data_IF_580253094053
#
_entry.id   IF_580253094053
#
_cell.length_a   1.000
_cell.length_b   1.000
_cell.length_c   1.000
_cell.angle_alpha   90.00
_cell.angle_beta   90.00
_cell.angle_gamma   90.00
#
_symmetry.space_group_name_H-M   'P 1'
#
loop_
_entity.id
_entity.type
_entity.pdbx_description
1 polymer ?
#
# COMPACT_ATOMS: atom_id res chain seq x y z
N UNK A 1 -9.01 -1.09 40.19
CA UNK A 1 -9.41 -1.08 38.90
C UNK A 1 -8.21 -0.99 37.76
N UNK A 2 -8.33 -2.04 37.08
CA UNK A 2 -7.90 -2.47 36.22
C UNK A 2 -8.42 -2.54 34.32
N UNK A 3 -7.80 -1.96 33.67
CA UNK A 3 -7.24 -2.33 32.42
C UNK A 3 -7.98 -2.36 31.32
N UNK A 4 -8.80 -1.91 30.62
CA UNK A 4 -9.15 -1.70 29.03
C UNK A 4 -8.04 -1.70 28.10
N UNK A 5 -7.06 -2.47 27.73
CA UNK A 5 -6.55 -1.93 26.77
C UNK A 5 -6.19 -3.22 25.97
N UNK A 6 -6.56 -4.24 25.92
CA UNK A 6 -6.32 -5.53 24.87
C UNK A 6 -7.82 -5.85 23.94
N UNK A 7 -8.45 -5.38 24.08
CA UNK A 7 -9.73 -5.33 23.35
C UNK A 7 -9.43 -5.46 21.86
N UNK A 8 -8.55 -4.19 21.32
CA UNK A 8 -8.45 -3.88 20.28
C UNK A 8 -7.38 -4.90 19.30
N UNK A 9 -6.20 -5.24 19.92
CA UNK A 9 -5.57 -5.98 19.01
C UNK A 9 -6.21 -7.58 18.44
N UNK A 10 -7.46 -8.05 19.38
CA UNK A 10 -8.10 -8.94 19.40
C UNK A 10 -8.90 -9.08 18.07
N UNK A 11 -9.27 -8.19 17.83
CA UNK A 11 -9.92 -7.67 16.53
C UNK A 11 -9.63 -7.57 14.85
N UNK A 12 -8.25 -7.25 14.78
CA UNK A 12 -7.18 -6.88 14.18
C UNK A 12 -6.56 -8.34 13.54
N UNK A 13 -6.12 -9.31 14.31
CA UNK A 13 -6.05 -10.65 13.55
C UNK A 13 -7.41 -11.41 13.58
N UNK A 14 -8.17 -11.28 13.94
CA UNK A 14 -9.57 -11.83 13.29
C UNK A 14 -9.79 -11.91 12.28
N UNK A 15 -10.23 -10.29 11.99
CA UNK A 15 -10.24 -9.79 10.56
C UNK A 15 -9.73 -10.14 9.10
N UNK A 16 -8.36 -10.36 9.77
CA UNK A 16 -7.37 -10.78 8.45
C UNK A 16 -7.21 -12.51 7.79
N UNK A 17 -8.11 -12.74 9.05
CA UNK A 17 -8.47 -14.36 8.73
C UNK A 17 -9.48 -15.48 8.15
N UNK A 18 -10.55 -13.87 8.56
CA UNK A 18 -11.95 -14.72 8.36
C UNK A 18 -12.46 -14.32 7.03
N UNK A 19 -12.01 -12.82 6.63
CA UNK A 19 -12.49 -12.09 5.49
C UNK A 19 -12.13 -12.28 3.89
N UNK A 20 -10.75 -12.05 4.16
CA UNK A 20 -9.71 -12.21 3.03
C UNK A 20 -9.82 -13.76 2.28
N UNK A 21 -10.22 -14.79 3.25
CA UNK A 21 -10.31 -16.09 2.01
C UNK A 21 -12.08 -15.58 1.65
N UNK A 22 -12.66 -15.76 2.00
CA UNK A 22 -14.22 -15.41 1.67
C UNK A 22 -14.43 -14.26 0.47
N UNK A 23 -13.62 -13.21 0.93
CA UNK A 23 -14.09 -12.36 -0.13
C UNK A 23 -13.11 -12.40 -1.44
N UNK A 24 -11.81 -13.00 -1.38
CA UNK A 24 -10.91 -14.11 -2.51
C UNK A 24 -12.28 -14.80 -3.42
N UNK A 25 -12.86 -15.80 -2.58
CA UNK A 25 -13.62 -16.42 -2.81
C UNK A 25 -14.46 -15.41 -4.20
N UNK A 26 -15.17 -14.50 -3.72
CA UNK A 26 -15.91 -13.62 -4.54
C UNK A 26 -15.39 -13.07 -5.72
N UNK A 27 -14.28 -12.62 -5.91
CA UNK A 27 -13.35 -11.81 -6.21
C UNK A 27 -12.59 -12.73 -7.99
N UNK A 28 -12.39 -13.97 -6.77
CA UNK A 28 -11.64 -15.32 -7.88
C UNK A 28 -12.76 -16.39 -8.72
N UNK A 29 -13.82 -16.44 -8.52
CA UNK A 29 -15.09 -16.42 -9.73
C UNK A 29 -14.99 -16.15 -10.93
N UNK A 30 -14.31 -15.92 -11.87
CA UNK A 30 -14.47 -15.37 -12.65
C UNK A 30 -12.96 -15.02 -13.80
N UNK A 31 -11.89 -14.56 -13.30
CA UNK A 31 -10.52 -14.11 -13.80
C UNK A 31 -9.43 -15.07 -13.75
N UNK A 32 -9.00 -15.91 -14.76
CA UNK A 32 -7.48 -16.29 -14.40
C UNK A 32 -5.69 -15.44 -14.64
N UNK A 33 -6.75 -14.06 -14.39
CA UNK A 33 -5.46 -13.12 -14.62
C UNK A 33 -4.59 -12.67 -12.95
N UNK A 34 -5.75 -12.85 -11.97
CA UNK A 34 -5.36 -12.85 -10.30
C UNK A 34 -4.79 -13.28 -9.33
N UNK A 35 -3.45 -13.24 -9.73
CA UNK A 35 -2.50 -14.78 -9.19
C UNK A 35 -1.94 -13.09 -7.70
N UNK A 36 -1.81 -12.07 -7.91
CA UNK A 36 -1.24 -11.46 -6.82
C UNK A 36 -1.74 -10.16 -6.29
N UNK A 37 -1.30 -10.54 -4.62
CA UNK A 37 -2.21 -9.38 -3.93
C UNK A 37 -0.96 -9.26 -2.87
N UNK A 38 -0.22 -8.11 -2.80
CA UNK A 38 0.92 -7.84 -1.65
C UNK A 38 0.25 -6.96 -0.36
N UNK A 39 0.30 -7.36 0.52
CA UNK A 39 -0.51 -6.96 2.35
C UNK A 39 0.89 -6.52 2.89
N UNK A 40 1.17 -5.21 3.26
CA UNK A 40 1.68 -4.34 4.15
C UNK A 40 0.91 -4.81 5.61
N UNK A 41 1.65 -5.18 6.55
CA UNK A 41 0.84 -5.40 7.79
C UNK A 41 1.50 -3.60 8.23
N UNK A 42 0.92 -3.01 9.27
CA UNK A 42 0.91 -2.13 9.66
C UNK A 42 1.48 -2.12 11.15
N UNK A 43 2.51 -2.06 11.70
CA UNK A 43 2.94 -1.53 12.96
C UNK A 43 2.93 -0.52 13.43
N UNK A 44 2.31 -0.16 14.74
CA UNK A 44 2.69 0.94 15.04
C UNK A 44 2.58 0.41 16.79
N UNK A 45 3.88 0.18 17.57
CA UNK A 45 3.84 0.21 18.76
C UNK A 45 5.36 -0.27 19.73
N UNK A 46 6.20 0.72 20.18
CA UNK A 46 7.73 0.34 20.84
C UNK A 46 7.68 -1.17 21.60
N UNK A 47 8.56 -2.08 20.75
CA UNK A 47 8.81 -3.09 21.48
C UNK A 47 10.30 -3.08 22.39
N UNK A 48 10.27 -2.45 23.85
CA UNK A 48 11.31 -3.36 24.50
C UNK A 48 11.41 -4.36 24.79
N UNK A 49 12.04 -5.51 24.20
CA UNK A 49 12.19 -6.85 24.23
C UNK A 49 12.94 -7.44 23.39
N UNK A 50 13.98 -8.49 24.03
CA UNK A 50 14.80 -8.90 22.73
C UNK A 50 14.12 -9.93 22.10
N UNK A 51 13.83 -9.63 20.66
CA UNK A 51 13.01 -10.62 19.73
C UNK A 51 14.14 -10.96 18.84
N UNK A 52 14.32 -12.17 18.91
CA UNK A 52 14.78 -13.29 17.70
C UNK A 52 13.92 -13.31 16.35
N UNK A 53 14.03 -12.29 15.77
CA UNK A 53 13.51 -12.25 14.62
C UNK A 53 13.90 -13.43 13.71
N UNK A 54 12.83 -14.40 13.45
CA UNK A 54 12.90 -15.33 12.51
C UNK A 54 11.98 -15.43 11.04
N UNK A 55 12.98 -14.49 10.44
CA UNK A 55 12.37 -14.67 8.78
C UNK A 55 12.60 -15.98 8.43
N UNK A 56 11.42 -16.65 8.34
CA UNK A 56 11.02 -17.99 7.95
C UNK A 56 10.93 -17.64 6.31
N UNK A 57 11.78 -17.50 6.13
CA UNK A 57 12.19 -17.58 4.44
C UNK A 57 12.25 -18.84 3.63
N UNK A 58 10.90 -19.53 2.95
CA UNK A 58 10.28 -21.09 3.07
C UNK A 58 11.54 -21.70 2.03
N UNK A 59 12.17 -22.80 2.38
CA UNK A 59 12.84 -23.42 1.39
C UNK A 59 12.21 -24.40 1.10
N UNK A 60 11.46 -23.80 -0.14
CA UNK A 60 11.35 -24.92 -1.44
C UNK A 60 10.44 -23.65 -2.38
N UNK A 61 11.25 -22.66 -2.93
CA UNK A 61 10.88 -22.08 -4.32
C UNK A 61 12.05 -21.50 -4.53
N UNK A 62 12.18 -21.37 -5.98
CA UNK A 62 13.71 -20.26 -6.28
C UNK A 62 13.70 -18.99 -6.47
N UNK A 63 12.43 -18.82 -5.90
CA UNK A 63 11.94 -17.57 -5.76
C UNK A 63 12.87 -16.50 -3.89
N UNK A 64 12.39 -17.58 -2.83
CA UNK A 64 13.12 -16.99 -1.98
C UNK A 64 14.55 -17.03 -1.33
N UNK A 65 15.29 -18.00 -2.33
CA UNK A 65 16.77 -17.82 -2.65
C UNK A 65 17.36 -16.74 -3.54
N UNK A 66 16.34 -16.37 -5.18
CA UNK A 66 16.68 -15.12 -5.18
C UNK A 66 16.57 -14.18 -4.79
N UNK A 67 15.79 -13.43 -3.81
CA UNK A 67 15.09 -12.58 -2.94
C UNK A 67 16.07 -12.60 -1.89
N UNK A 68 16.61 -13.41 -1.05
CA UNK A 68 17.28 -13.61 0.02
C UNK A 68 19.06 -13.19 -0.82
N UNK A 69 19.20 -13.25 -1.90
CA UNK A 69 20.78 -13.06 -2.66
C UNK A 69 20.53 -11.40 -2.81
N UNK A 70 19.72 -11.33 -3.29
CA UNK A 70 18.52 -10.02 -3.43
C UNK A 70 19.06 -8.57 -2.61
N UNK A 71 18.36 -8.90 -0.95
CA UNK A 71 18.95 -8.19 -0.23
C UNK A 71 19.75 -7.86 0.23
N UNK A 72 20.69 -9.43 0.43
CA UNK A 72 21.93 -9.51 0.56
C UNK A 72 22.87 -8.39 -0.32
N UNK A 73 22.71 -7.98 -1.52
CA UNK A 73 23.28 -7.03 -2.15
C UNK A 73 22.65 -5.89 -2.49
N UNK A 74 21.97 -5.56 -1.40
CA UNK A 74 21.41 -4.08 -1.51
C UNK A 74 22.38 -3.18 -0.88
N UNK A 75 22.77 -2.12 -1.84
CA UNK A 75 23.37 -0.92 -1.01
C UNK A 75 22.22 -0.36 -0.06
N UNK A 76 23.09 -0.03 1.13
CA UNK A 76 22.34 0.79 1.99
C UNK A 76 22.94 2.26 2.04
N UNK A 77 23.56 2.41 1.76
CA UNK A 77 24.49 4.06 1.67
C UNK A 77 23.57 5.16 0.81
N UNK A 78 22.65 4.59 0.23
CA UNK A 78 21.56 5.48 -0.08
C UNK A 78 21.29 7.03 0.72
N UNK A 79 21.20 8.30 0.12
CA UNK A 79 20.92 9.26 0.54
C UNK A 79 19.45 9.22 0.76
N UNK A 80 19.53 10.04 1.49
CA UNK A 80 17.74 10.42 1.42
C UNK A 80 17.31 11.37 0.39
N UNK A 81 16.29 11.18 -0.17
CA UNK A 81 15.43 12.04 -1.41
C UNK A 81 16.07 13.90 -0.68
N UNK A 82 16.27 14.50 -1.38
CA UNK A 82 16.83 15.40 -1.04
C UNK A 82 15.54 16.59 -1.33
N UNK A 83 14.22 16.45 -1.87
CA UNK A 83 12.85 16.19 -1.54
C UNK A 83 11.77 16.40 -0.49
N UNK A 84 13.10 15.78 0.46
CA UNK A 84 12.65 15.57 1.96
C UNK A 84 12.76 17.12 2.77
N UNK A 85 13.77 17.40 2.61
CA UNK A 85 14.59 18.37 3.32
C UNK A 85 13.91 19.94 3.19
N UNK A 86 13.05 19.97 2.15
CA UNK A 86 12.60 21.46 1.74
C UNK A 86 11.29 21.24 2.27
N UNK A 87 10.94 22.27 2.67
CA UNK A 87 9.43 22.61 3.80
C UNK A 87 8.21 23.55 2.21
N UNK A 88 7.15 23.21 2.38
CA UNK A 88 6.47 23.81 1.31
C UNK A 88 5.07 24.09 2.00
N UNK A 89 5.68 25.39 2.97
CA UNK A 89 4.61 25.68 4.21
C UNK A 89 3.34 26.32 2.80
N UNK A 90 3.23 26.11 1.63
CA UNK A 90 2.28 26.81 1.25
C UNK A 90 1.38 25.82 0.38
N UNK A 91 1.63 24.52 0.92
CA UNK A 91 1.01 23.18 0.13
C UNK A 91 0.07 23.15 0.94
N UNK A 92 -0.81 24.10 1.54
CA UNK A 92 -1.68 23.51 2.39
C UNK A 92 -3.20 22.71 1.95
N UNK A 93 -4.00 22.55 2.76
CA UNK A 93 -5.20 22.02 2.78
C UNK A 93 -6.22 22.58 1.64
N UNK A 94 -6.19 23.61 1.75
CA UNK A 94 -6.69 24.69 0.69
C UNK A 94 -5.93 25.11 -0.56
N UNK A 95 -4.59 24.84 -0.27
CA UNK A 95 -3.97 25.11 -1.70
C UNK A 95 -3.86 23.86 -2.45
N UNK A 96 -4.47 22.58 -2.17
CA UNK A 96 -4.95 21.50 -2.99
C UNK A 96 -6.69 21.23 -3.21
N UNK A 97 -7.15 21.77 -2.14
CA UNK A 97 -9.01 21.87 -2.65
C UNK A 97 -8.94 22.72 -3.54
N UNK A 98 -8.31 23.67 -3.71
CA UNK A 98 -8.19 24.79 -4.80
C UNK A 98 -8.08 24.52 -6.52
N UNK A 99 -6.81 23.33 -6.23
CA UNK A 99 -6.57 22.36 -7.90
C UNK A 99 -8.10 21.82 -8.88
N UNK A 100 -8.63 22.49 -9.44
CA UNK A 100 -9.70 22.44 -10.23
C UNK A 100 -9.11 21.25 -12.19
N UNK A 101 -8.27 21.66 -12.35
CA UNK A 101 -7.40 21.52 -13.43
C UNK A 101 -5.91 20.93 -13.56
N UNK A 102 -5.45 20.23 -14.20
CA UNK A 102 -4.06 19.82 -14.86
C UNK A 102 -3.26 21.50 -15.14
N UNK A 103 -4.14 22.32 -16.11
CA UNK A 103 -3.76 23.59 -16.03
C UNK A 103 -3.91 24.73 -15.23
N UNK A 104 -4.17 24.14 -14.07
CA UNK A 104 -4.35 25.16 -12.99
C UNK A 104 -3.14 25.89 -12.13
N UNK A 105 -3.03 26.90 -11.60
CA UNK A 105 -1.70 27.73 -11.33
C UNK A 105 -0.74 26.85 -10.20
N UNK A 106 -1.73 26.50 -9.14
CA UNK A 106 -1.61 25.36 -7.88
C UNK A 106 -0.61 24.09 -8.49
N UNK A 107 -1.82 23.65 -9.52
CA UNK A 107 -1.03 22.46 -10.25
C UNK A 107 -0.08 22.46 -10.48
N UNK A 108 0.89 23.77 -11.39
CA UNK A 108 2.01 23.72 -11.92
C UNK A 108 2.68 24.10 -11.48
N UNK A 109 2.60 24.86 -9.98
CA UNK A 109 3.37 25.39 -8.84
C UNK A 109 4.14 24.07 -8.18
N UNK A 110 3.09 22.97 -7.96
CA UNK A 110 3.00 21.63 -7.20
C UNK A 110 4.09 20.71 -8.26
N UNK A 111 3.18 20.56 -9.56
CA UNK A 111 4.46 19.92 -10.13
C UNK A 111 6.11 20.53 -10.47
N UNK A 112 5.99 21.70 -11.00
CA UNK A 112 7.29 22.36 -10.91
C UNK A 112 8.08 21.97 -9.72
N UNK A 113 8.11 21.39 -8.88
CA UNK A 113 8.94 21.00 -7.56
C UNK A 113 9.57 20.16 -7.85
N UNK A 114 9.00 18.99 -8.85
CA UNK A 114 9.19 17.55 -9.04
C UNK A 114 9.14 17.69 -10.46
N UNK A 115 10.32 17.05 -10.75
CA UNK A 115 10.96 17.05 -12.32
C UNK A 115 10.58 15.98 -12.86
N UNK A 116 9.96 15.00 -13.93
CA UNK A 116 9.54 13.91 -13.29
C UNK A 116 10.83 13.53 -14.86
N UNK A 117 11.01 12.32 -14.57
CA UNK A 117 12.66 11.75 -15.14
C UNK A 117 12.42 11.28 -16.75
N UNK A 118 10.89 11.88 -17.21
CA UNK A 118 11.08 11.51 -18.19
C UNK A 118 12.09 11.82 -19.24
N UNK A 119 12.01 10.36 -20.07
CA UNK A 119 13.50 10.46 -21.35
C UNK A 119 14.87 9.87 -20.71
N UNK A 120 14.72 9.90 -19.34
CA UNK A 120 15.95 8.87 -18.51
C UNK A 120 16.23 7.56 -19.01
N UNK A 121 17.58 6.95 -19.39
CA UNK A 121 17.78 5.06 -18.78
C UNK A 121 16.60 4.50 -18.13
N UNK A 122 16.98 5.42 -16.57
CA UNK A 122 15.94 4.43 -15.56
C UNK A 122 14.57 4.47 -15.85
N UNK A 123 13.90 5.33 -16.42
CA UNK A 123 12.08 5.98 -16.94
C UNK A 123 12.43 4.70 -17.66
N UNK A 124 13.18 4.14 -18.89
CA UNK A 124 12.97 3.64 -19.77
C UNK A 124 12.82 1.81 -19.50
N UNK A 125 13.88 1.77 -18.49
CA UNK A 125 13.96 0.53 -17.67
C UNK A 125 12.02 0.37 -16.34
N UNK A 126 11.93 1.28 -16.25
CA UNK A 126 10.50 1.22 -15.57
C UNK A 126 9.41 1.13 -15.98
N UNK A 127 9.62 1.51 -17.26
CA UNK A 127 8.17 1.78 -17.92
C UNK A 127 8.20 0.50 -18.33
N UNK A 128 8.74 -0.79 -18.67
CA UNK A 128 8.27 -2.26 -19.17
C UNK A 128 7.92 -3.08 -17.91
N UNK A 129 7.99 -2.36 -16.82
CA UNK A 129 7.58 -3.63 -15.17
C UNK A 129 6.81 -2.68 -14.40
N UNK A 130 5.13 -1.74 -15.25
CA UNK A 130 4.41 -1.26 -14.32
C UNK A 130 3.65 -2.29 -13.24
N UNK A 131 3.70 -1.29 -12.04
CA UNK A 131 3.72 -1.53 -11.03
C UNK A 131 2.21 -1.22 -10.60
N UNK A 132 1.36 -1.60 -9.77
CA UNK A 132 0.19 -0.81 -9.12
C UNK A 132 -0.20 -0.78 -7.75
N UNK A 133 -0.31 0.38 -7.32
CA UNK A 133 -0.66 0.62 -5.47
C UNK A 133 -1.90 0.75 -5.33
N UNK A 134 -2.10 1.07 -4.33
CA UNK A 134 -3.61 0.63 -3.54
C UNK A 134 -3.37 1.81 -2.56
N UNK A 135 -3.68 3.05 -2.35
CA UNK A 135 -3.44 3.82 -1.28
C UNK A 135 -4.53 4.11 -0.79
N UNK A 136 -4.40 3.99 1.11
CA UNK A 136 -5.76 4.61 1.69
C UNK A 136 -5.08 5.85 2.49
N UNK A 137 -6.12 7.07 2.44
CA UNK A 137 -5.88 8.45 2.68
C UNK A 137 -6.77 8.68 3.55
N UNK A 138 -6.88 9.20 5.07
CA UNK A 138 -7.86 10.04 5.93
C UNK A 138 -7.82 11.13 6.21
N UNK A 139 -6.41 11.58 6.97
CA UNK A 139 -6.58 12.61 7.23
C UNK A 139 -5.37 14.64 6.37
N UNK A 140 -4.30 13.74 6.32
CA UNK A 140 -3.48 14.81 5.73
C UNK A 140 -2.95 15.02 4.54
N UNK A 141 -3.34 15.76 3.23
CA UNK A 141 -3.10 15.74 1.83
C UNK A 141 -1.87 15.95 1.64
N UNK A 142 -1.00 16.43 2.81
CA UNK A 142 0.08 16.77 2.23
C UNK A 142 1.33 15.55 2.23
N UNK A 143 1.37 14.61 3.32
CA UNK A 143 1.82 13.29 3.46
C UNK A 143 1.51 12.69 2.31
N UNK A 144 -0.03 12.49 1.94
CA UNK A 144 -0.23 12.06 0.26
C UNK A 144 0.58 12.23 -0.85
N UNK A 145 0.05 14.31 -0.75
CA UNK A 145 1.22 14.51 -2.19
C UNK A 145 2.83 13.58 -2.00
N UNK A 146 3.66 13.86 -0.85
CA UNK A 146 4.90 13.64 -0.80
C UNK A 146 5.00 12.37 -1.07
N UNK A 147 4.03 11.26 -0.33
CA UNK A 147 4.27 9.95 -1.04
C UNK A 147 4.37 9.88 -2.72
N UNK A 148 2.92 10.53 -3.30
CA UNK A 148 2.83 10.29 -4.49
C UNK A 148 3.93 10.84 -5.30
N UNK A 149 4.55 11.70 -5.17
CA UNK A 149 6.28 12.27 -5.30
C UNK A 149 7.11 11.75 -5.34
N UNK A 150 7.04 10.45 -4.84
CA UNK A 150 8.31 9.79 -4.15
C UNK A 150 8.09 8.05 -5.48
N UNK A 151 6.53 8.11 -5.37
CA UNK A 151 6.14 6.70 -6.11
C UNK A 151 5.89 6.70 -7.55
N UNK A 152 5.25 8.05 -8.06
CA UNK A 152 4.89 8.24 -9.23
C UNK A 152 5.81 7.94 -10.38
N UNK A 153 5.29 7.03 -11.00
CA UNK A 153 5.74 7.19 -12.36
C UNK A 153 4.43 6.67 -13.65
N UNK A 154 4.56 7.29 -14.94
CA UNK A 154 3.94 7.53 -15.82
C UNK A 154 2.78 6.62 -16.28
N UNK A 155 3.22 4.82 -16.43
CA UNK A 155 3.43 3.68 -16.82
C UNK A 155 2.36 3.22 -15.47
N UNK A 156 2.85 3.36 -14.36
CA UNK A 156 2.20 2.61 -13.07
C UNK A 156 0.91 3.03 -12.87
N UNK A 157 0.34 2.12 -12.02
CA UNK A 157 -1.31 2.47 -11.66
C UNK A 157 -1.44 2.87 -10.37
N UNK A 158 -2.06 3.84 -10.15
CA UNK A 158 -2.53 4.54 -8.63
C UNK A 158 -4.17 4.61 -8.34
N UNK A 159 -4.48 3.73 -7.14
CA UNK A 159 -5.70 4.10 -6.45
C UNK A 159 -5.79 4.47 -5.41
N UNK A 160 -6.64 5.71 -5.04
CA UNK A 160 -6.48 6.66 -3.97
C UNK A 160 -8.07 6.23 -3.29
N UNK A 161 -8.36 5.50 -2.43
CA UNK A 161 -9.24 5.49 -1.37
C UNK A 161 -9.33 6.10 0.23
N UNK A 162 -10.40 7.37 -0.10
CA UNK A 162 -10.28 8.17 1.10
C UNK A 162 -11.49 7.38 1.97
N UNK A 163 -10.94 7.61 3.54
CA UNK A 163 -12.15 7.26 4.61
C UNK A 163 -13.41 8.38 4.02
N UNK A 164 -14.83 7.56 3.95
CA UNK A 164 -15.82 7.98 3.96
C UNK A 164 -16.22 8.82 5.11
N UNK A 165 -15.39 9.36 6.17
CA UNK A 165 -15.52 9.75 7.31
C UNK A 165 -14.59 11.14 6.97
N UNK A 166 -14.03 11.45 6.16
CA UNK A 166 -13.08 12.34 5.84
C UNK A 166 -13.90 13.73 5.48
N UNK A 167 -13.61 14.82 5.78
CA UNK A 167 -14.08 15.87 5.74
C UNK A 167 -14.29 16.89 4.21
N UNK A 168 -15.16 17.37 3.98
CA UNK A 168 -15.26 17.39 2.22
C UNK A 168 -13.58 18.15 1.80
N UNK A 169 -13.42 19.19 2.12
CA UNK A 169 -11.99 19.83 2.49
C UNK A 169 -11.19 18.57 2.20
N UNK A 170 -10.82 17.48 2.91
CA UNK A 170 -9.55 16.84 2.87
C UNK A 170 -9.95 15.82 1.29
N UNK A 171 -11.32 15.76 1.14
CA UNK A 171 -11.73 15.04 -0.14
C UNK A 171 -10.99 15.80 -1.29
N UNK A 172 -11.54 17.18 -1.85
CA UNK A 172 -11.41 18.17 -2.74
C UNK A 172 -9.73 17.91 -2.33
N UNK A 173 -8.71 18.57 -1.67
CA UNK A 173 -7.51 17.92 -1.60
C UNK A 173 -6.89 17.19 -2.21
N UNK A 174 -7.26 15.74 -2.04
CA UNK A 174 -6.83 14.46 -2.54
C UNK A 174 -7.29 15.18 -3.95
N UNK A 175 -8.55 14.86 -3.81
CA UNK A 175 -8.92 15.07 -5.65
C UNK A 175 -8.16 15.74 -6.58
N UNK A 176 -7.93 17.29 -6.09
CA UNK A 176 -7.23 18.09 -6.58
C UNK A 176 -5.57 18.12 -7.04
N UNK A 177 -4.77 17.15 -5.61
CA UNK A 177 -3.52 15.87 -5.95
C UNK A 177 -3.23 15.27 -7.35
N UNK A 178 -4.49 14.54 -7.35
CA UNK A 178 -4.60 13.23 -7.98
C UNK A 178 -4.56 13.50 -9.67
N UNK A 179 -5.50 15.00 -9.51
CA UNK A 179 -5.47 15.77 -10.85
C UNK A 179 -4.11 16.17 -11.65
N UNK A 180 -3.11 16.16 -10.58
CA UNK A 180 -2.22 16.88 -10.82
C UNK A 180 -1.03 16.05 -11.32
N UNK A 181 -1.50 14.79 -10.85
CA UNK A 181 -0.53 13.10 -11.10
C UNK A 181 -0.81 13.15 -12.66
N UNK A 182 -2.10 13.46 -13.13
CA UNK A 182 -2.26 12.74 -14.27
C UNK A 182 -3.76 11.45 -14.49
N UNK A 183 -3.60 11.04 -15.62
CA UNK A 183 -5.07 10.42 -15.97
C UNK A 183 -4.70 8.60 -15.14
N UNK A 184 -3.55 8.31 -14.62
CA UNK A 184 -2.85 7.12 -14.04
C UNK A 184 -3.32 7.06 -12.46
N UNK A 185 -3.80 7.89 -11.63
CA UNK A 185 -4.02 8.39 -10.82
C UNK A 185 -5.32 8.32 -10.30
N UNK A 186 -6.11 7.91 -9.75
CA UNK A 186 -7.20 7.53 -9.71
C UNK A 186 -8.16 7.68 -8.54
N UNK A 187 -9.20 8.16 -7.53
CA UNK A 187 -9.77 8.42 -6.67
C UNK A 187 -10.88 8.11 -6.26
N UNK A 188 -10.98 6.63 -5.31
CA UNK A 188 -12.45 6.23 -5.38
C UNK A 188 -13.22 7.41 -5.13
N UNK A 189 -14.57 6.84 -5.87
CA UNK A 189 -15.72 8.10 -6.35
C UNK A 189 -16.56 7.74 -4.86
N UNK A 190 -17.02 8.49 -4.30
CA UNK A 190 -18.11 8.69 -3.17
C UNK A 190 -18.76 7.80 -2.23
N UNK A 191 -19.21 6.73 -3.73
CA UNK A 191 -20.54 6.09 -3.05
C UNK A 191 -19.63 4.86 -3.09
N UNK A 192 -18.39 4.27 -3.40
CA UNK A 192 -17.67 3.28 -3.17
C UNK A 192 -16.43 3.46 -2.18
N UNK A 193 -16.71 4.54 -1.36
CA UNK A 193 -16.05 4.98 -0.40
C UNK A 193 -16.45 3.71 1.08
N UNK A 194 -15.71 3.29 1.56
CA UNK A 194 -15.55 2.63 3.03
C UNK A 194 -15.29 3.86 4.34
N UNK A 195 -16.00 3.31 5.62
CA UNK A 195 -15.94 4.00 6.60
C UNK A 195 -14.97 2.93 7.49
N UNK A 196 -13.99 3.28 7.81
CA UNK A 196 -12.23 2.50 7.78
C UNK A 196 -12.33 2.68 9.35
N UNK A 197 -12.89 1.64 10.58
CA UNK A 197 -12.67 1.67 11.58
C UNK A 197 -11.16 1.09 12.57
N UNK A 198 -10.28 1.54 12.83
CA UNK A 198 -9.14 0.93 13.57
C UNK A 198 -9.46 -0.45 14.18
N UNK A 199 -8.96 -1.67 13.84
CA UNK A 199 -8.85 -2.51 14.61
C UNK A 199 -9.79 -3.78 13.96
N UNK A 200 -10.82 -3.13 12.90
CA UNK A 200 -11.86 -3.51 12.49
C UNK A 200 -11.80 -4.76 11.19
N UNK A 201 -12.08 -5.50 10.48
CA UNK A 201 -12.66 -5.87 8.94
C UNK A 201 -12.44 -4.48 8.16
N UNK A 202 -13.10 -3.84 8.02
CA UNK A 202 -13.43 -2.52 7.25
C UNK A 202 -11.79 -1.69 6.87
N UNK A 203 -10.44 -2.05 7.68
CA UNK A 203 -9.35 -1.80 7.41
C UNK A 203 -8.97 -2.55 5.80
N UNK A 204 -9.22 -3.55 5.71
CA UNK A 204 -8.61 -3.97 4.15
C UNK A 204 -9.83 -3.91 3.47
N UNK A 205 -10.87 -3.26 3.44
CA UNK A 205 -12.03 -3.06 2.42
C UNK A 205 -11.52 -2.24 1.51
N UNK A 206 -10.69 -0.86 1.89
CA UNK A 206 -10.29 0.05 1.09
C UNK A 206 -9.47 -0.37 0.21
N UNK A 207 -8.55 -1.40 0.46
CA UNK A 207 -7.45 -2.16 -0.52
C UNK A 207 -8.30 -2.74 -1.26
N UNK A 208 -9.18 -3.60 -0.90
CA UNK A 208 -9.95 -4.43 -2.48
C UNK A 208 -10.85 -3.65 -2.86
N UNK A 209 -11.66 -2.09 -2.61
CA UNK A 209 -11.56 -1.53 -3.97
C UNK A 209 -10.95 -0.86 -4.60
N UNK A 210 -9.73 -0.43 -4.19
CA UNK A 210 -8.48 -0.21 -5.16
C UNK A 210 -8.15 -1.36 -6.28
N UNK A 211 -7.85 -2.70 -5.52
CA UNK A 211 -7.52 -3.61 -5.69
C UNK A 211 -8.66 -4.07 -7.44
N UNK A 212 -10.00 -4.23 -6.77
CA UNK A 212 -11.25 -4.36 -7.73
C UNK A 212 -11.01 -3.41 -9.15
N UNK A 213 -10.65 -1.92 -8.63
CA UNK A 213 -9.98 -1.04 -9.98
C UNK A 213 -9.45 -1.37 -10.54
N UNK A 214 -7.81 -1.36 -9.97
CA UNK A 214 -6.60 -2.11 -10.53
C UNK A 214 -6.29 -3.61 -11.55
N UNK A 215 -7.55 -4.58 -11.04
CA UNK A 215 -7.77 -5.65 -11.54
C UNK A 215 -8.80 -5.18 -12.93
N UNK A 216 -9.32 -4.31 -13.07
CA UNK A 216 -10.35 -3.65 -14.18
C UNK A 216 -9.00 -3.01 -15.36
N UNK A 217 -7.83 -2.85 -15.52
CA UNK A 217 -6.50 -2.59 -15.66
C UNK A 217 -5.72 -3.01 -16.33
N UNK A 218 -5.28 -3.31 -17.59
CA UNK A 218 -4.47 -3.90 -18.02
C UNK A 218 -2.56 -3.76 -17.73
N UNK A 219 -1.84 -4.93 -17.65
CA UNK A 219 -0.59 -4.10 -18.00
C UNK A 219 0.57 -4.58 -16.84
N UNK A 220 0.28 -4.06 -15.38
CA UNK A 220 0.69 -3.98 -14.59
C UNK A 220 1.18 -5.74 -13.67
N UNK A 221 2.15 -5.76 -13.35
CA UNK A 221 2.64 -6.88 -12.84
C UNK A 221 2.56 -7.29 -11.13
N UNK A 222 2.33 -6.21 -10.28
CA UNK A 222 2.39 -6.38 -8.95
C UNK A 222 1.32 -5.26 -8.36
N UNK A 223 1.03 -5.48 -7.25
CA UNK A 223 -0.22 -4.53 -6.57
C UNK A 223 0.67 -4.38 -5.33
N UNK A 224 0.82 -3.14 -5.13
CA UNK A 224 1.19 -2.69 -3.70
C UNK A 224 0.12 -2.13 -3.25
N UNK A 225 -0.33 -2.79 -1.48
CA UNK A 225 -0.94 -1.78 -0.64
C UNK A 225 0.31 -0.94 0.10
N UNK A 226 0.01 0.84 0.51
CA UNK A 226 0.33 1.67 0.78
C UNK A 226 -0.47 2.46 1.53
N UNK A 227 -0.53 3.16 3.04
CA UNK A 227 -0.83 4.23 3.30
C UNK A 227 -0.79 5.59 2.99
N UNK A 228 -1.33 6.53 3.07
CA UNK A 228 -1.14 7.86 2.72
C UNK A 228 0.23 8.30 3.79
N UNK A 229 0.44 8.09 4.60
CA UNK A 229 1.70 8.18 5.92
C UNK A 229 2.58 7.54 5.77
N UNK A 230 3.00 6.33 4.96
CA UNK A 230 4.21 5.97 4.19
C UNK A 230 5.15 6.42 3.34
N UNK A 231 6.18 5.62 3.81
CA UNK A 231 7.39 6.52 2.75
C UNK A 231 8.06 5.65 2.27
N UNK A 232 8.73 5.48 0.89
CA UNK A 232 9.45 4.17 0.22
C UNK A 232 10.61 4.79 0.80
N UNK A 233 11.26 3.44 0.83
CA UNK A 233 12.84 3.42 1.74
C UNK A 233 13.85 3.19 0.40
N UNK A 234 13.10 2.69 -0.57
CA UNK A 234 13.57 2.36 -2.03
C UNK A 234 13.26 3.08 -2.92
N UNK A 235 14.40 3.27 -4.48
CA UNK A 235 13.86 3.75 -5.47
C UNK A 235 12.53 2.69 -6.20
N UNK A 236 11.57 3.27 -7.21
CA UNK A 236 11.07 2.36 -7.79
C UNK A 236 11.77 1.16 -8.49
N UNK A 237 12.74 1.90 -9.34
CA UNK A 237 13.84 0.48 -9.79
C UNK A 237 14.12 -0.69 -8.87
N UNK A 238 14.37 -0.39 -7.81
CA UNK A 238 15.19 -1.57 -6.54
C UNK A 238 13.68 -1.95 -6.47
N UNK A 239 12.37 -1.16 -6.31
CA UNK A 239 11.29 -2.31 -5.97
C UNK A 239 11.17 -3.11 -7.05
N UNK A 240 11.05 -2.66 -8.51
CA UNK A 240 10.99 -3.62 -9.72
C UNK A 240 11.58 -4.38 -9.45
N UNK A 241 13.16 -4.41 -9.33
CA UNK A 241 14.01 -5.43 -9.02
C UNK A 241 13.73 -6.45 -7.76
N UNK A 242 13.36 -5.74 -7.00
CA UNK A 242 12.27 -7.11 -5.73
C UNK A 242 11.65 -7.77 -6.57
N UNK A 243 10.57 -6.97 -6.87
CA UNK A 243 9.08 -7.79 -7.62
C UNK A 243 9.83 -8.83 -8.67
N UNK A 244 10.49 -8.61 -9.71
CA UNK A 244 10.99 -9.42 -10.45
C UNK A 244 12.15 -11.05 -9.62
N UNK A 245 12.49 -10.44 -8.51
CA UNK A 245 12.81 -11.23 -8.05
C UNK A 245 11.92 -12.42 -7.26
N UNK A 246 11.20 -11.90 -7.02
CA UNK A 246 9.55 -12.67 -6.50
C UNK A 246 9.00 -13.14 -7.25
N UNK A 247 9.61 -13.20 -8.46
CA UNK A 247 9.81 -14.46 -9.93
C UNK A 247 7.99 -14.63 -9.90
N UNK A 248 7.17 -14.24 -10.10
CA UNK A 248 5.46 -14.01 -9.51
C UNK A 248 5.26 -14.89 -8.13
N UNK A 249 5.70 -15.30 -6.97
CA UNK A 249 5.30 -15.49 -5.77
C UNK A 249 4.60 -13.90 -4.97
N UNK A 250 3.97 -14.13 -4.38
CA UNK A 250 3.68 -12.98 -3.18
C UNK A 250 5.05 -13.22 -2.14
N UNK A 251 4.49 -11.90 -2.00
CA UNK A 251 5.60 -11.21 -0.23
C UNK A 251 4.27 -10.85 0.62
N UNK A 252 4.08 -11.55 1.48
CA UNK A 252 3.46 -11.47 3.07
C UNK A 252 3.47 -11.56 4.54
N UNK A 253 3.65 -10.95 5.31
CA UNK A 253 4.02 -11.37 6.52
C UNK A 253 3.15 -12.47 7.18
N UNK A 254 3.34 -13.94 7.28
CA UNK A 254 2.14 -14.80 7.96
C UNK A 254 2.44 -15.37 8.80
N UNK A 255 2.10 -15.38 10.20
CA UNK A 255 1.89 -15.81 10.78
C UNK A 255 1.95 -17.60 11.77
N UNK A 256 2.63 -18.45 12.24
CA UNK A 256 1.26 -19.32 12.67
C UNK A 256 0.29 -18.83 13.80
N UNK A 257 -0.84 -19.40 13.15
CA UNK A 257 -2.17 -19.40 14.22
C UNK A 257 -2.22 -19.34 15.79
N UNK A 258 -1.36 -20.32 16.10
CA UNK A 258 -0.81 -20.77 17.52
C UNK A 258 -0.56 -19.29 18.35
N UNK A 259 0.39 -18.46 17.39
CA UNK A 259 1.12 -17.43 18.41
C UNK A 259 -0.14 -16.21 19.01
N UNK A 260 -1.47 -16.42 18.37
CA UNK A 260 -2.38 -15.20 18.73
C UNK A 260 -3.89 -16.52 19.68
N UNK A 261 -3.66 -17.84 19.84
CA UNK A 261 -4.33 -18.26 20.19
C UNK A 261 -5.15 -18.14 21.34
N UNK A 262 -4.37 -17.32 22.35
CA UNK A 262 -4.48 -16.56 23.25
C UNK A 262 -5.72 -15.74 23.52
N UNK A 263 -5.83 -14.73 22.23
CA UNK A 263 -6.28 -13.37 21.81
C UNK A 263 -7.91 -14.36 21.32
N UNK A 264 -7.47 -15.19 20.17
CA UNK A 264 -8.75 -15.41 19.62
C UNK A 264 -9.84 -16.41 20.56
N UNK A 265 -9.24 -16.76 21.40
CA UNK A 265 -10.36 -17.25 22.52
C UNK A 265 -10.85 -18.50 22.26
N UNK A 266 -10.06 -19.65 21.15
CA UNK A 266 -10.10 -20.53 20.79
C UNK A 266 -11.64 -20.52 19.29
N UNK A 267 -11.41 -19.10 18.89
CA UNK A 267 -12.67 -19.09 17.71
C UNK A 267 -11.82 -20.37 16.66
N UNK A 268 -12.50 -20.59 16.17
CA UNK A 268 -12.20 -21.58 15.08
C UNK A 268 -12.07 -20.66 13.93
N UNK A 269 -10.91 -20.62 12.72
CA UNK A 269 -11.44 -19.96 11.66
C UNK A 269 -12.53 -20.75 11.06
N UNK A 270 -13.30 -20.00 9.74
CA UNK A 270 -14.28 -20.78 8.85
C UNK A 270 -13.10 -21.87 8.30
N UNK A 271 -13.93 -22.78 7.95
CA UNK A 271 -13.47 -24.08 6.94
C UNK A 271 -12.33 -24.86 7.43
N UNK A 272 -12.03 -24.83 8.89
CA UNK A 272 -11.38 -25.48 9.50
C UNK A 272 -9.58 -25.63 9.46
N UNK A 273 -9.44 -24.26 8.89
CA UNK A 273 -7.88 -23.68 8.67
C UNK A 273 -7.07 -23.66 10.26
N UNK A 274 -6.83 -25.00 10.64
CA UNK A 274 -6.25 -24.65 11.69
C UNK A 274 -5.09 -23.77 12.12
N UNK A 275 -4.36 -23.71 10.37
CA UNK A 275 -3.40 -22.77 10.21
C UNK A 275 -3.25 -22.13 9.03
N UNK A 276 -3.00 -21.13 8.62
CA UNK A 276 -2.34 -20.75 7.45
C UNK A 276 -1.01 -21.15 7.28
N UNK A 277 -0.94 -22.47 6.49
CA UNK A 277 0.27 -23.06 6.23
C UNK A 277 1.36 -21.87 5.35
N UNK A 278 1.98 -21.29 6.38
CA UNK A 278 2.98 -19.96 5.65
C UNK A 278 4.15 -20.97 5.13
N UNK A 279 3.58 -21.02 3.69
CA UNK A 279 4.47 -21.59 2.69
C UNK A 279 5.05 -20.73 1.72
#
# INVERSE_FOLDING_TARGET
MPRTRALGYIFLCICLCVVLPLLLRRLLQGDARVNRFSLSSYPYGKFSGNVTEKVVANTQTNASANLTAFCANLDDSTQPMLDYQTPHPEETDLFFASINSFSHRNCQRFRGAFVPQEGSPVSAQETVYPLAFTIVAHRNPRQLARLLRMIHRPTNFYCIHIDRRSLPEFSQAVEGIATCFGPNVHVVPPESRVVVTWGNASVLEPQLVCADMALKQPGWRYLLNVAAEEVPLRTNLEIIAAMKALNGSNLMECFRGERFSSWTKGIQLPNQVSAFQCE
#
